data_IF_148061005004
#
_entry.id   IF_148061005004
#
_cell.length_a   1.000
_cell.length_b   1.000
_cell.length_c   1.000
_cell.angle_alpha   90.00
_cell.angle_beta   90.00
_cell.angle_gamma   90.00
#
_symmetry.space_group_name_H-M   'P 1'
#
loop_
_entity.id
_entity.type
_entity.pdbx_description
1 polymer ?
#
# COMPACT_ATOMS: atom_id res chain seq x y z
N UNK A 1 -5.71 -5.78 20.28
CA UNK A 1 -6.04 -7.08 19.49
C UNK A 1 -5.69 -6.82 17.98
N UNK A 2 -5.94 -5.51 16.91
CA UNK A 2 -5.40 -5.28 15.57
C UNK A 2 -4.01 -5.34 15.62
N UNK A 3 -2.84 -4.34 16.53
CA UNK A 3 -1.75 -4.76 16.66
C UNK A 3 -1.25 -6.32 16.92
N UNK A 4 -1.69 -6.88 17.51
CA UNK A 4 -1.06 -8.27 17.61
C UNK A 4 -1.78 -9.20 16.62
N UNK A 5 -2.66 -9.58 15.84
CA UNK A 5 -3.29 -9.68 14.89
C UNK A 5 -1.84 -9.76 13.45
N UNK A 6 -1.91 -8.62 13.36
CA UNK A 6 -0.52 -7.86 12.45
C UNK A 6 0.73 -8.82 13.10
N UNK A 7 1.12 -8.90 14.64
CA UNK A 7 2.41 -9.50 14.87
C UNK A 7 2.38 -10.67 14.47
N UNK A 8 0.73 -11.45 14.87
CA UNK A 8 0.72 -12.93 14.61
C UNK A 8 1.01 -13.27 13.13
N UNK A 9 0.43 -12.67 12.56
CA UNK A 9 0.54 -12.88 10.97
C UNK A 9 2.19 -12.38 10.15
N UNK A 10 2.49 -11.61 10.66
CA UNK A 10 4.33 -11.37 10.31
C UNK A 10 5.29 -12.25 10.75
N UNK A 11 4.58 -12.83 12.07
CA UNK A 11 5.21 -13.93 12.38
C UNK A 11 5.14 -15.80 12.63
N UNK A 12 4.38 -15.95 12.47
CA UNK A 12 3.37 -17.05 11.98
C UNK A 12 3.13 -17.32 10.74
N UNK A 13 2.57 -16.25 10.03
CA UNK A 13 2.22 -16.42 8.48
C UNK A 13 0.58 -16.87 8.56
N UNK A 14 -0.11 -16.04 7.51
CA UNK A 14 -1.38 -16.10 8.03
C UNK A 14 -2.04 -17.53 7.97
N UNK A 15 -2.06 -18.85 7.88
CA UNK A 15 -2.57 -19.65 8.03
C UNK A 15 -2.76 -20.01 9.72
N UNK A 16 -1.57 -20.03 10.08
CA UNK A 16 -1.28 -20.46 11.75
C UNK A 16 -1.78 -19.92 12.89
N UNK A 17 -2.27 -18.09 12.78
CA UNK A 17 -2.61 -17.13 13.06
C UNK A 17 -4.54 -17.23 13.46
N UNK A 18 -4.63 -18.45 13.90
CA UNK A 18 -6.45 -18.00 13.70
C UNK A 18 -6.95 -17.49 14.63
N UNK A 19 -7.92 -17.27 15.15
CA UNK A 19 -9.25 -16.47 15.61
C UNK A 19 -8.81 -16.63 17.24
N UNK A 20 -8.71 -18.31 17.82
CA UNK A 20 -8.48 -18.18 18.64
C UNK A 20 -7.05 -18.17 19.14
N UNK A 21 -6.11 -18.11 18.31
CA UNK A 21 -4.62 -17.55 18.69
C UNK A 21 -4.28 -15.87 19.09
N UNK A 22 -4.94 -15.49 18.42
CA UNK A 22 -5.30 -14.01 18.42
C UNK A 22 -5.54 -13.27 19.25
N UNK A 23 -7.53 -14.19 20.12
CA UNK A 23 -7.95 -13.88 21.31
C UNK A 23 -7.19 -14.01 22.36
N UNK A 24 -6.38 -14.97 22.42
CA UNK A 24 -5.07 -15.70 23.63
C UNK A 24 -4.50 -14.99 23.61
N UNK A 25 -3.83 -14.67 22.63
CA UNK A 25 -2.62 -13.50 22.68
C UNK A 25 -2.92 -12.60 22.89
N UNK A 26 -4.32 -11.80 22.24
CA UNK A 26 -4.27 -10.29 23.07
C UNK A 26 -5.27 -10.42 24.00
N UNK A 27 -5.13 -11.03 25.01
CA UNK A 27 -5.88 -11.12 26.20
C UNK A 27 -7.41 -10.95 26.45
N UNK A 28 -8.22 -11.10 25.20
CA UNK A 28 -9.56 -11.12 24.91
C UNK A 28 -10.35 -12.35 24.68
N UNK A 29 -11.61 -12.28 25.50
CA UNK A 29 -12.76 -13.58 25.39
C UNK A 29 -12.28 -13.64 23.63
N UNK A 30 -13.18 -15.06 23.01
CA UNK A 30 -13.23 -15.28 21.71
C UNK A 30 -14.23 -14.40 21.33
N UNK A 31 -15.33 -14.14 22.12
CA UNK A 31 -16.52 -13.70 21.41
C UNK A 31 -16.12 -12.47 21.31
N UNK A 32 -15.32 -11.54 21.94
CA UNK A 32 -14.81 -10.04 21.86
C UNK A 32 -14.24 -10.24 20.61
N UNK A 33 -13.53 -10.66 19.85
CA UNK A 33 -13.13 -10.88 18.93
C UNK A 33 -14.29 -11.69 17.48
N UNK A 34 -14.90 -12.50 17.99
CA UNK A 34 -15.55 -12.45 16.55
C UNK A 34 -17.27 -11.59 16.63
N UNK A 35 -17.12 -10.64 17.45
CA UNK A 35 -18.03 -9.47 17.68
C UNK A 35 -17.57 -8.17 16.94
N UNK A 36 -16.39 -8.29 16.85
CA UNK A 36 -15.53 -6.97 16.12
C UNK A 36 -15.51 -7.82 14.39
N UNK A 37 -15.36 -9.00 14.61
CA UNK A 37 -14.54 -9.10 13.30
C UNK A 37 -15.09 -10.70 12.73
N UNK A 38 -15.41 -11.10 11.75
CA UNK A 38 -16.39 -12.53 11.65
C UNK A 38 -14.99 -13.06 10.89
N UNK A 39 -14.13 -12.42 10.52
CA UNK A 39 -13.38 -13.72 9.54
C UNK A 39 -11.64 -12.49 9.83
N UNK A 40 -11.20 -13.05 10.19
CA UNK A 40 -9.49 -13.24 10.22
C UNK A 40 -8.71 -12.43 8.84
N UNK A 41 -9.21 -12.31 7.70
CA UNK A 41 -8.93 -11.30 6.59
C UNK A 41 -9.60 -9.41 6.77
N UNK A 42 -10.13 -9.79 7.74
CA UNK A 42 -11.38 -8.07 8.27
C UNK A 42 -9.95 -7.61 9.05
N UNK A 43 -9.61 -8.72 9.95
CA UNK A 43 -8.04 -8.34 11.08
C UNK A 43 -7.55 -7.81 10.41
N UNK A 44 -6.72 -8.24 9.56
CA UNK A 44 -5.84 -8.07 8.56
C UNK A 44 -5.59 -6.82 7.64
N UNK A 45 -6.79 -6.76 7.38
CA UNK A 45 -7.24 -5.44 6.61
C UNK A 45 -7.55 -4.64 7.12
N UNK A 46 -8.06 -4.34 8.38
CA UNK A 46 -7.72 -3.23 9.52
C UNK A 46 -6.44 -3.08 10.17
N UNK A 47 -5.81 -3.72 9.81
CA UNK A 47 -4.35 -4.12 10.53
C UNK A 47 -3.30 -3.11 9.50
N UNK A 48 -3.82 -3.28 8.32
CA UNK A 48 -3.60 -2.49 7.14
C UNK A 48 -3.48 -1.24 6.81
N UNK A 49 -5.04 -0.80 6.97
CA UNK A 49 -5.48 0.11 7.26
C UNK A 49 -4.61 1.53 7.78
N UNK A 50 -4.09 1.66 8.69
CA UNK A 50 -3.49 2.61 8.84
C UNK A 50 -1.89 3.01 8.20
N UNK A 51 -1.75 1.81 7.25
CA UNK A 51 -0.51 2.00 6.40
C UNK A 51 -1.03 3.46 5.11
N UNK A 52 -1.90 2.56 4.55
CA UNK A 52 -2.72 3.57 3.25
C UNK A 52 -3.54 4.67 4.02
N UNK A 53 -3.86 5.07 5.64
CA UNK A 53 -4.18 6.47 5.76
C UNK A 53 -2.92 7.18 6.22
N UNK A 54 -1.41 6.69 6.21
CA UNK A 54 0.00 7.09 6.20
C UNK A 54 -0.02 7.60 4.99
N UNK A 55 -0.03 6.80 4.05
CA UNK A 55 -0.05 7.73 2.18
C UNK A 55 -0.87 8.36 1.83
N UNK A 56 -2.02 8.47 2.13
CA UNK A 56 -3.17 9.16 1.90
C UNK A 56 -3.16 10.67 2.61
N UNK A 57 -2.43 10.58 3.85
CA UNK A 57 -1.81 11.84 4.75
C UNK A 57 -1.05 12.72 3.66
N UNK A 58 0.23 11.71 3.25
CA UNK A 58 1.19 12.12 2.55
C UNK A 58 1.02 12.77 1.56
N UNK A 59 0.12 12.70 0.81
CA UNK A 59 -0.34 13.09 -0.50
C UNK A 59 -0.83 14.09 -0.37
N UNK A 60 -1.58 14.20 0.74
CA UNK A 60 -2.72 15.70 0.86
C UNK A 60 -1.80 16.56 1.54
N UNK A 61 -0.63 16.36 2.57
CA UNK A 61 -0.68 17.29 3.52
C UNK A 61 0.63 17.84 2.57
N UNK A 62 1.61 17.32 1.14
CA UNK A 62 2.53 17.26 0.43
C UNK A 62 1.34 18.44 -0.84
N UNK A 63 0.46 18.81 -0.48
CA UNK A 63 -0.04 19.50 -2.10
C UNK A 63 -0.23 21.17 -1.90
N UNK A 64 0.67 21.74 -2.79
CA UNK A 64 1.00 22.64 -3.60
C UNK A 64 2.22 23.02 -2.99
N UNK A 65 3.04 22.28 -1.65
CA UNK A 65 3.73 22.28 -1.57
C UNK A 65 5.17 21.91 -2.21
N UNK A 66 4.89 20.54 -2.90
CA UNK A 66 6.07 19.46 -3.77
C UNK A 66 5.47 19.74 -5.00
N UNK A 67 6.35 19.55 -5.80
CA UNK A 67 5.93 19.10 -7.55
C UNK A 67 5.20 18.03 -7.27
N UNK A 68 4.27 17.28 -8.90
CA UNK A 68 3.41 16.34 -8.76
C UNK A 68 4.27 15.08 -8.65
N UNK A 69 5.29 14.69 -9.16
CA UNK A 69 6.33 13.88 -8.76
C UNK A 69 6.68 13.43 -7.61
N UNK A 70 7.10 14.62 -6.93
CA UNK A 70 7.71 14.85 -5.49
C UNK A 70 6.88 14.35 -4.17
N UNK A 71 5.07 14.55 -4.83
CA UNK A 71 4.29 14.10 -3.67
C UNK A 71 4.04 12.81 -3.92
N UNK A 72 3.75 12.02 -5.16
CA UNK A 72 4.21 10.67 -5.13
C UNK A 72 5.31 10.25 -4.57
N UNK A 73 6.69 10.18 -4.77
CA UNK A 73 7.71 9.88 -4.27
C UNK A 73 7.88 9.58 -2.95
N UNK A 74 7.14 10.51 -2.00
CA UNK A 74 7.38 11.15 -0.63
C UNK A 74 6.33 9.73 0.25
N UNK A 75 5.24 9.66 -1.06
CA UNK A 75 4.18 8.79 -0.92
C UNK A 75 4.62 7.22 -0.50
N UNK A 76 5.57 7.23 -1.98
CA UNK A 76 5.80 5.23 -2.34
C UNK A 76 7.05 5.68 -0.98
N UNK A 77 7.93 6.16 -0.97
CA UNK A 77 8.69 6.17 0.45
C UNK A 77 7.90 6.20 1.77
N UNK A 78 6.55 6.35 2.24
CA UNK A 78 6.08 6.58 3.57
C UNK A 78 5.75 5.08 3.46
N UNK A 79 4.76 4.24 2.48
CA UNK A 79 4.05 3.48 2.05
C UNK A 79 5.06 1.98 2.34
N UNK A 80 6.27 2.05 1.09
CA UNK A 80 7.26 1.07 1.30
C UNK A 80 8.10 1.09 3.11
N UNK A 81 8.14 2.30 3.60
CA UNK A 81 8.82 1.93 5.30
C UNK A 81 7.70 1.42 6.49
N UNK A 82 6.80 1.64 5.81
CA UNK A 82 5.81 0.79 6.47
C UNK A 82 5.79 -1.12 6.34
N UNK A 83 6.49 -1.35 5.51
CA UNK A 83 6.51 -2.98 5.58
C UNK A 83 8.77 -3.02 5.32
N UNK A 84 9.59 -2.15 5.56
CA UNK A 84 10.83 -2.18 5.63
C UNK A 84 11.31 -2.36 6.69
N UNK A 85 10.74 -1.45 7.57
CA UNK A 85 11.34 -1.03 8.81
C UNK A 85 11.74 -2.94 9.25
N UNK A 86 10.88 -3.80 9.37
CA UNK A 86 11.37 -5.67 9.51
C UNK A 86 11.68 -6.12 8.26
N UNK A 87 12.20 -5.89 7.34
CA UNK A 87 11.91 -6.31 6.07
C UNK A 87 11.52 -8.14 5.62
N UNK A 88 11.62 -9.35 6.85
CA UNK A 88 11.28 -10.00 7.00
C UNK A 88 9.27 -10.15 7.28
N UNK A 89 9.32 -9.84 8.58
CA UNK A 89 7.93 -9.07 9.38
C UNK A 89 7.02 -8.54 7.70
N UNK A 90 7.52 -7.64 7.20
CA UNK A 90 7.05 -6.85 6.21
C UNK A 90 6.51 -8.10 4.60
N UNK A 91 7.62 -8.60 4.41
CA UNK A 91 6.98 -9.58 3.23
C UNK A 91 6.19 -10.86 3.51
N UNK A 92 6.08 -11.51 5.21
CA UNK A 92 5.45 -11.76 5.81
C UNK A 92 3.78 -11.51 5.61
N UNK A 93 3.56 -10.07 5.79
CA UNK A 93 2.33 -9.18 5.74
C UNK A 93 2.32 -9.01 4.67
N UNK A 94 2.66 -8.69 4.01
CA UNK A 94 2.36 -8.96 2.26
C UNK A 94 2.12 -10.12 1.87
N UNK A 95 2.47 -11.09 1.99
CA UNK A 95 2.47 -12.75 1.45
C UNK A 95 0.76 -13.10 2.51
N UNK A 96 0.58 -12.84 3.42
CA UNK A 96 -0.62 -12.72 4.47
C UNK A 96 -1.62 -12.36 3.49
N UNK A 97 -1.40 -10.59 3.47
CA UNK A 97 -2.38 -10.08 2.70
C UNK A 97 -2.99 -10.35 1.11
N UNK A 98 -2.06 -10.80 0.49
CA UNK A 98 -2.15 -12.07 -0.54
C UNK A 98 -2.82 -13.50 -0.90
N UNK A 99 -2.87 -13.89 0.39
CA UNK A 99 -3.26 -14.73 0.79
C UNK A 99 -4.73 -14.78 1.18
N UNK A 100 -4.48 -13.53 1.95
CA UNK A 100 -6.52 -13.08 2.55
C UNK A 100 -6.95 -12.83 0.82
N UNK A 101 -6.47 -13.13 -0.13
CA UNK A 101 -7.32 -12.45 -1.29
C UNK A 101 -7.08 -11.08 -2.14
N UNK A 102 -6.09 -10.08 -1.43
CA UNK A 102 -5.80 -9.09 -1.49
C UNK A 102 -5.00 -8.93 -3.32
N UNK A 103 -4.90 -7.61 -3.62
CA UNK A 103 -5.18 -6.68 -3.01
C UNK A 103 -6.96 -6.46 -3.51
N UNK A 104 -7.64 -6.10 -2.81
CA UNK A 104 -9.19 -5.70 -3.02
C UNK A 104 -9.62 -4.36 -3.58
N UNK A 105 -10.45 -4.82 -4.47
CA UNK A 105 -11.10 -3.68 -5.58
C UNK A 105 -11.24 -2.24 -4.89
N UNK A 106 -12.10 -2.44 -4.13
CA UNK A 106 -12.32 -1.27 -3.13
C UNK A 106 -11.47 -0.41 -1.79
N UNK A 107 -10.32 -1.05 -2.11
CA UNK A 107 -8.81 -0.54 -1.54
C UNK A 107 -8.20 -0.10 -2.28
N UNK A 108 -8.26 -0.29 -3.88
CA UNK A 108 -7.56 0.32 -4.69
C UNK A 108 -8.15 1.40 -5.46
N UNK A 109 -9.29 1.53 -5.39
CA UNK A 109 -10.38 2.56 -5.51
C UNK A 109 -9.73 3.87 -4.74
N UNK A 110 -10.00 3.50 -3.39
CA UNK A 110 -9.75 4.84 -2.40
C UNK A 110 -8.45 5.78 -2.82
N UNK A 111 -6.94 4.98 -2.94
CA UNK A 111 -5.98 5.55 -2.81
C UNK A 111 -5.73 5.88 -4.80
N UNK A 112 -6.76 4.94 -5.51
CA UNK A 112 -6.54 5.56 -6.74
C UNK A 112 -7.09 7.29 -7.16
N UNK A 113 -8.31 7.40 -6.25
CA UNK A 113 -9.03 8.73 -6.26
C UNK A 113 -7.92 9.98 -5.39
N UNK A 114 -7.33 9.41 -4.85
CA UNK A 114 -6.61 10.22 -4.21
C UNK A 114 -4.95 10.55 -5.30
N UNK A 115 -4.61 9.50 -6.35
CA UNK A 115 -3.72 9.56 -7.20
C UNK A 115 -4.27 10.23 -8.13
N UNK A 116 -5.58 9.97 -8.35
CA UNK A 116 -6.25 10.98 -9.57
C UNK A 116 -6.40 12.62 -9.37
N UNK A 117 -6.66 12.73 -8.37
CA UNK A 117 -6.29 14.18 -7.31
C UNK A 117 -4.88 14.64 -7.65
N UNK A 118 -4.12 14.06 -7.41
CA UNK A 118 -2.95 13.86 -7.52
C UNK A 118 -2.53 14.65 -8.83
N UNK A 119 -2.77 14.06 -9.96
CA UNK A 119 -2.63 14.02 -11.11
C UNK A 119 -3.70 14.89 -11.91
N UNK A 120 -4.54 15.39 -11.14
CA UNK A 120 -5.50 17.04 -11.73
C UNK A 120 -5.16 17.84 -10.96
N UNK A 121 -4.31 17.63 -9.95
CA UNK A 121 -3.57 19.18 -9.65
C UNK A 121 -2.46 19.60 -10.51
N UNK A 122 -1.35 18.23 -10.78
CA UNK A 122 -0.44 18.58 -11.50
C UNK A 122 -1.00 18.87 -13.20
N UNK A 123 -1.86 18.34 -13.87
CA UNK A 123 -2.37 19.16 -14.83
C UNK A 123 -2.52 20.94 -14.79
N UNK A 124 -3.74 21.26 -13.63
CA UNK A 124 -3.85 22.16 -13.02
C UNK A 124 -2.09 23.30 -12.87
N UNK A 125 -1.19 22.82 -12.32
CA UNK A 125 0.27 23.30 -12.46
C UNK A 125 1.00 23.15 -13.70
N UNK A 126 0.33 22.76 -15.07
CA UNK A 126 1.61 22.59 -15.75
C UNK A 126 2.13 21.16 -16.17
N UNK A 127 2.51 20.45 -15.12
CA UNK A 127 3.13 19.38 -15.01
C UNK A 127 2.86 18.26 -15.28
N UNK A 128 1.72 17.84 -15.51
CA UNK A 128 1.11 16.70 -16.57
C UNK A 128 0.51 17.17 -17.30
N UNK A 129 0.64 16.32 -18.46
CA UNK A 129 -0.40 16.42 -19.65
C UNK A 129 -1.88 16.51 -19.68
N UNK A 130 -2.88 17.13 -20.30
CA UNK A 130 -3.66 17.24 -20.02
C UNK A 130 -4.99 16.82 -21.06
N UNK A 131 -4.18 16.05 -21.92
CA UNK A 131 -4.78 14.85 -22.75
C UNK A 131 -5.25 13.92 -21.82
N UNK A 132 -4.12 13.26 -20.61
CA UNK A 132 -4.62 11.84 -20.35
C UNK A 132 -5.44 12.32 -18.95
N UNK A 133 -6.86 11.09 -18.81
CA UNK A 133 -7.28 11.35 -17.89
C UNK A 133 -6.94 10.80 -16.62
N UNK A 134 -7.03 12.57 -15.81
CA UNK A 134 -6.44 11.96 -14.00
C UNK A 134 -6.94 10.31 -13.60
N UNK A 135 -7.88 10.14 -13.73
CA UNK A 135 -8.88 8.78 -13.27
C UNK A 135 -7.97 7.89 -13.83
N UNK A 136 -7.37 7.95 -14.90
CA UNK A 136 -6.97 6.14 -15.53
C UNK A 136 -5.58 6.54 -14.78
N UNK A 137 -5.07 7.68 -15.30
CA UNK A 137 -3.41 7.82 -14.34
C UNK A 137 -3.53 7.57 -13.04
N UNK A 138 -4.41 7.92 -12.02
CA UNK A 138 -4.43 7.50 -10.82
C UNK A 138 -4.54 6.20 -10.76
N UNK A 139 -5.50 5.54 -11.19
CA UNK A 139 -5.24 3.35 -11.34
C UNK A 139 -4.07 3.14 -12.29
N UNK A 140 -3.69 3.95 -13.27
CA UNK A 140 -2.06 2.78 -13.47
C UNK A 140 -0.68 3.06 -12.66
N UNK A 141 -0.80 4.68 -11.71
CA UNK A 141 0.13 4.63 -10.89
C UNK A 141 -0.42 3.63 -9.75
N UNK A 142 -1.36 3.49 -9.27
CA UNK A 142 -1.89 2.49 -8.18
C UNK A 142 -1.23 1.23 -8.27
N UNK A 143 -1.90 0.72 -9.52
CA UNK A 143 -1.61 -0.57 -10.26
C UNK A 143 0.17 -1.24 -10.02
N UNK A 144 1.08 0.05 -10.68
CA UNK A 144 2.73 -0.05 -10.39
C UNK A 144 2.80 0.04 -9.16
N UNK A 145 2.17 0.58 -8.58
CA UNK A 145 2.93 0.34 -6.64
C UNK A 145 2.90 -0.74 -6.15
N UNK A 146 1.06 -1.18 -6.20
CA UNK A 146 0.75 -2.36 -5.93
C UNK A 146 1.50 -3.57 -6.15
N UNK A 147 1.70 -3.35 -7.37
CA UNK A 147 2.56 -4.78 -8.43
C UNK A 147 3.80 -4.49 -7.70
N UNK A 148 4.71 -3.73 -7.81
CA UNK A 148 5.47 -3.78 -7.03
C UNK A 148 5.57 -4.17 -5.70
N UNK A 149 4.74 -3.76 -4.78
CA UNK A 149 4.72 -4.64 -3.30
C UNK A 149 4.85 -5.71 -3.75
N UNK A 150 3.48 -6.59 -4.23
CA UNK A 150 3.14 -7.87 -4.46
C UNK A 150 4.31 -8.31 -5.14
N UNK A 151 4.89 -8.47 -6.12
CA UNK A 151 6.59 -8.86 -6.27
C UNK A 151 7.32 -8.75 -5.17
N UNK A 152 7.29 -7.68 -4.37
CA UNK A 152 8.67 -7.63 -3.18
C UNK A 152 8.30 -8.97 -2.19
N UNK A 153 6.73 -9.04 -2.02
CA UNK A 153 6.73 -10.08 -1.02
C UNK A 153 6.54 -11.54 -1.40
N UNK A 154 6.64 -11.74 -3.19
CA UNK A 154 6.52 -13.14 -3.53
C UNK A 154 8.00 -13.61 -3.23
N UNK A 155 7.50 -15.39 -3.32
CA UNK A 155 8.20 -16.16 -3.16
C UNK A 155 10.09 -15.79 -4.57
N UNK A 156 9.14 -15.66 -5.39
CA UNK A 156 9.90 -14.84 -7.19
C UNK A 156 10.76 -14.10 -6.98
N UNK A 157 10.72 -13.42 -5.50
CA UNK A 157 11.78 -11.83 -5.38
C UNK A 157 12.81 -12.29 -4.75
N UNK A 158 12.98 -13.89 -4.28
CA UNK A 158 14.67 -14.27 -3.64
C UNK A 158 15.58 -13.74 -3.93
N UNK A 159 15.76 -12.80 -5.02
CA UNK A 159 17.26 -12.43 -5.58
C UNK A 159 16.94 -11.04 -5.70
N UNK A 160 16.08 -9.78 -5.79
CA UNK A 160 15.55 -8.37 -6.31
C UNK A 160 14.98 -7.96 -5.21
N UNK A 161 15.65 -6.56 -5.19
CA UNK A 161 16.16 -5.76 -4.39
C UNK A 161 15.55 -5.70 -3.35
N UNK A 162 16.22 -5.68 -2.08
CA UNK A 162 16.05 -5.50 -0.76
C UNK A 162 15.27 -4.23 0.03
N UNK A 163 15.19 -3.50 -1.05
CA UNK A 163 14.96 -1.85 -1.45
C UNK A 163 13.51 -1.49 -1.81
N UNK A 164 11.73 -1.93 -1.44
CA UNK A 164 10.74 -1.84 -1.61
C UNK A 164 10.55 -0.63 -2.48
N UNK A 165 11.22 1.07 -2.00
CA UNK A 165 10.74 2.12 -1.93
C UNK A 165 11.40 2.51 -3.13
N UNK A 166 12.47 1.64 -3.76
CA UNK A 166 13.43 1.70 -5.08
C UNK A 166 11.98 1.32 -6.05
N UNK A 167 12.22 -0.32 -5.48
CA UNK A 167 11.26 -1.22 -6.80
C UNK A 167 9.74 -0.52 -6.87
N UNK A 168 9.35 0.57 -6.01
CA UNK A 168 7.87 0.82 -6.19
C UNK A 168 7.98 2.19 -7.00
N UNK A 169 9.34 3.52 -6.66
CA UNK A 169 9.45 4.24 -7.66
C UNK A 169 9.51 3.85 -8.83
N UNK A 170 10.79 3.04 -9.39
CA UNK A 170 11.02 2.59 -10.81
C UNK A 170 9.58 1.80 -11.75
N UNK A 171 8.74 1.07 -11.04
CA UNK A 171 7.40 1.07 -11.58
C UNK A 171 6.98 1.86 -11.84
N UNK A 172 6.86 3.03 -10.67
CA UNK A 172 5.57 4.40 -11.14
C UNK A 172 6.75 5.07 -12.20
N UNK A 173 7.47 5.51 -11.92
CA UNK A 173 8.30 5.93 -12.43
C UNK A 173 8.63 5.71 -14.64
N UNK A 174 8.40 4.38 -14.77
CA UNK A 174 8.57 3.81 -16.00
C UNK A 174 6.60 4.58 -16.56
N UNK A 175 5.76 4.52 -15.96
CA UNK A 175 4.37 5.33 -15.88
C UNK A 175 4.19 6.54 -16.23
N UNK A 176 4.74 7.25 -15.64
CA UNK A 176 4.65 8.97 -15.52
C UNK A 176 5.60 9.02 -16.62
N UNK A 177 6.40 8.13 -17.71
CA UNK A 177 7.50 8.81 -18.71
C UNK A 177 6.30 9.46 -19.35
N UNK A 178 5.46 8.65 -19.64
CA UNK A 178 4.13 8.66 -21.01
C UNK A 178 3.44 10.09 -20.47
N UNK A 179 3.28 10.59 -18.96
CA UNK A 179 2.86 11.52 -17.95
C UNK A 179 3.22 12.68 -17.95
N UNK A 180 4.63 12.88 -17.81
CA UNK A 180 4.45 14.25 -17.54
C UNK A 180 4.89 15.19 -18.54
N UNK A 181 4.70 16.54 -18.65
CA UNK A 181 5.57 17.56 -19.82
C UNK A 181 6.89 17.33 -20.21
N UNK A 182 7.32 17.16 -21.15
CA UNK A 182 9.08 17.20 -21.08
C UNK A 182 9.26 18.72 -21.55
N UNK A 183 10.07 18.98 -21.18
CA UNK A 183 11.07 20.35 -20.90
C UNK A 183 11.12 20.46 -22.31
N UNK A 184 11.04 21.55 -22.76
CA UNK A 184 11.48 21.95 -24.69
C UNK A 184 13.50 22.11 -24.52
#
# INVERSE_FOLDING_TARGET
MIAVAVELFATRGYDQASMEIIAAEAGVARTTVFNHFARKDELLRAGLAGRRDLVADRLRSSRGTLSTKARIDDALERWAAGYQLDAAKGVALVRAWIQAGGPHLADAAATADLLSEVMRDGQLAGEVRADISSETAGLVLFDCAVGALVRWGSPVAAGRPSDLAAAMRRSVDLAMVGMLVQPD
#
